data_IF_209959457976
#
_entry.id   IF_209959457976
#
_cell.length_a   1.000
_cell.length_b   1.000
_cell.length_c   1.000
_cell.angle_alpha   90.00
_cell.angle_beta   90.00
_cell.angle_gamma   90.00
#
_symmetry.space_group_name_H-M   'P 1'
#
loop_
_entity.id
_entity.type
_entity.pdbx_description
1 polymer ?
#
# COMPACT_ATOMS: atom_id res chain seq x y z
N UNK A 1 -2.34 -6.00 13.68
CA UNK A 1 -1.47 -5.46 14.28
C UNK A 1 -0.77 -4.62 13.24
N UNK A 2 -0.06 -3.77 13.45
CA UNK A 2 0.35 -2.62 12.78
C UNK A 2 2.17 -2.99 13.21
N UNK A 3 2.67 -2.84 11.99
CA UNK A 3 4.45 -3.18 11.57
C UNK A 3 4.53 -1.91 11.24
N UNK A 4 5.54 -0.98 11.54
CA UNK A 4 6.02 -0.15 11.09
C UNK A 4 7.80 -0.37 11.16
N UNK A 5 8.67 0.05 10.05
CA UNK A 5 10.12 -0.07 9.61
C UNK A 5 10.43 1.00 8.98
N UNK A 6 10.82 1.63 10.22
CA UNK A 6 10.91 3.37 9.61
C UNK A 6 11.91 3.40 8.65
N UNK A 7 13.22 2.66 9.02
CA UNK A 7 14.62 2.62 8.29
C UNK A 7 14.05 1.64 6.90
N UNK A 8 13.42 1.17 6.95
CA UNK A 8 13.23 0.48 5.48
C UNK A 8 11.78 0.97 4.84
N UNK A 9 10.82 1.78 5.46
CA UNK A 9 9.78 2.83 4.94
C UNK A 9 8.95 1.77 4.65
N UNK A 10 8.71 0.59 5.45
CA UNK A 10 7.73 -0.23 6.02
C UNK A 10 6.44 -0.05 6.50
N UNK A 11 5.36 0.28 6.51
CA UNK A 11 4.11 0.37 7.07
C UNK A 11 2.83 -0.78 6.76
N UNK A 12 3.02 -1.73 7.45
CA UNK A 12 1.84 -2.69 7.26
C UNK A 12 0.93 -3.02 7.95
N UNK A 13 -0.76 -3.10 8.05
CA UNK A 13 -1.56 -3.79 8.55
C UNK A 13 -1.76 -4.77 8.41
N UNK A 14 -1.31 -5.97 9.04
CA UNK A 14 -1.59 -7.29 9.17
C UNK A 14 -2.50 -7.89 10.40
N UNK A 15 -3.35 -8.88 9.82
CA UNK A 15 -4.33 -9.91 10.55
C UNK A 15 -3.36 -11.06 11.09
N UNK A 16 -3.21 -11.22 12.45
CA UNK A 16 -2.70 -13.01 12.69
C UNK A 16 -4.13 -13.23 14.25
N UNK A 17 -4.54 -13.16 13.41
CA UNK A 17 -5.96 -13.99 14.45
C UNK A 17 -6.60 -14.96 14.24
N UNK A 18 -7.87 -15.25 14.75
CA UNK A 18 -8.97 -15.91 14.96
C UNK A 18 -10.27 -15.60 15.22
N UNK A 19 -11.14 -15.92 14.24
CA UNK A 19 -12.58 -15.60 13.65
C UNK A 19 -13.12 -16.31 13.83
N UNK A 20 -13.75 -17.19 15.14
CA UNK A 20 -14.56 -18.55 15.40
C UNK A 20 -13.34 -19.67 14.99
N UNK A 21 -13.94 -20.25 14.12
CA UNK A 21 -12.67 -21.44 14.02
C UNK A 21 -12.05 -21.46 12.63
N UNK A 22 -12.19 -19.79 12.17
CA UNK A 22 -11.57 -19.66 10.83
C UNK A 22 -10.35 -18.66 11.23
N UNK A 23 -9.37 -19.28 10.51
CA UNK A 23 -8.02 -18.61 11.06
C UNK A 23 -7.81 -17.18 10.11
N UNK A 24 -7.61 -16.14 10.31
CA UNK A 24 -7.49 -14.60 9.87
C UNK A 24 -6.15 -13.94 10.13
N UNK A 25 -5.68 -14.61 8.57
CA UNK A 25 -3.80 -14.07 8.70
C UNK A 25 -4.01 -13.71 7.30
N UNK A 26 -3.01 -12.63 7.42
CA UNK A 26 -2.91 -11.89 6.12
C UNK A 26 -2.71 -10.34 6.05
N UNK A 27 -2.28 -9.48 4.84
CA UNK A 27 -2.02 -8.66 4.90
C UNK A 27 -3.65 -8.01 3.98
N UNK A 28 -3.62 -6.65 5.38
CA UNK A 28 -4.99 -5.64 4.82
C UNK A 28 -4.25 -4.45 4.19
N UNK A 29 -3.06 -3.77 4.51
CA UNK A 29 -2.57 -2.45 4.19
C UNK A 29 -1.16 -3.01 3.97
N UNK A 30 -0.79 -2.79 2.61
CA UNK A 30 0.66 -2.19 2.68
C UNK A 30 1.35 -1.16 2.08
N UNK A 31 2.12 -0.12 2.57
CA UNK A 31 2.62 0.92 2.16
C UNK A 31 4.30 0.94 2.36
N UNK A 32 4.95 1.03 1.33
CA UNK A 32 6.23 1.50 0.73
C UNK A 32 6.85 2.54 0.84
N UNK A 33 7.64 3.52 1.82
CA UNK A 33 8.02 4.89 1.18
C UNK A 33 9.63 4.31 0.74
N UNK A 34 9.99 4.96 -0.33
CA UNK A 34 11.27 4.49 -0.65
C UNK A 34 12.19 5.69 -0.41
N UNK A 35 13.51 5.51 -0.82
CA UNK A 35 14.47 6.51 -0.43
C UNK A 35 14.32 7.90 -1.12
N UNK A 36 13.36 7.97 -2.35
CA UNK A 36 13.50 8.59 -3.02
C UNK A 36 12.27 9.90 -2.99
N UNK A 37 11.72 9.70 -1.77
CA UNK A 37 10.15 9.97 -1.44
C UNK A 37 8.96 9.04 -2.35
N UNK A 38 9.33 8.46 -3.47
CA UNK A 38 8.07 7.51 -3.84
C UNK A 38 7.51 6.49 -2.48
N UNK A 39 5.80 6.73 -2.81
CA UNK A 39 4.98 5.76 -1.93
C UNK A 39 4.45 4.77 -2.77
N UNK A 40 4.62 3.96 -2.56
CA UNK A 40 4.11 2.21 -2.95
C UNK A 40 3.11 1.86 -2.23
N UNK A 41 2.07 1.62 -2.84
CA UNK A 41 0.90 1.07 -2.34
C UNK A 41 0.97 -0.63 -2.96
N UNK A 42 1.66 -1.36 -1.66
CA UNK A 42 1.67 -2.84 -2.47
C UNK A 42 1.19 -3.53 -2.32
N UNK A 43 -0.13 -3.32 -1.52
CA UNK A 43 -1.19 -3.93 -0.79
C UNK A 43 -2.34 -2.97 -0.45
N UNK A 44 -3.49 -3.22 -1.03
CA UNK A 44 -4.99 -2.27 -0.63
C UNK A 44 -6.07 -3.56 -0.54
N UNK A 45 -6.46 -4.36 0.92
CA UNK A 45 -7.53 -5.10 0.86
C UNK A 45 -8.90 -4.51 1.63
N UNK A 46 -8.96 -2.88 1.19
CA UNK A 46 -9.65 -1.95 1.89
C UNK A 46 -10.75 -1.68 1.09
N UNK A 47 -12.02 -1.35 1.63
CA UNK A 47 -13.11 -0.68 0.85
C UNK A 47 -13.05 0.81 0.84
N UNK A 48 -11.79 1.44 1.62
CA UNK A 48 -11.53 2.63 1.71
C UNK A 48 -10.73 3.41 0.62
N UNK A 49 -10.67 2.72 -0.26
CA UNK A 49 -9.54 3.23 -1.30
C UNK A 49 -8.38 3.73 -0.72
N UNK A 50 -7.51 3.35 0.14
CA UNK A 50 -6.25 3.72 0.34
C UNK A 50 -5.42 4.94 -0.63
N UNK A 51 -5.29 4.14 -1.93
CA UNK A 51 -4.53 5.11 -2.94
C UNK A 51 -5.52 6.84 -3.07
N UNK A 52 -7.42 6.50 -2.84
CA UNK A 52 -7.27 8.09 -3.00
C UNK A 52 -7.25 8.61 -1.64
N UNK A 53 -7.08 8.27 -0.66
CA UNK A 53 -6.90 8.86 0.69
C UNK A 53 -5.27 9.72 0.76
N UNK A 54 -4.53 9.14 -0.06
CA UNK A 54 -3.15 9.69 0.04
C UNK A 54 -3.63 10.95 -1.21
N UNK A 55 -4.39 11.27 -2.38
CA UNK A 55 -4.56 11.98 -3.24
C UNK A 55 -5.13 13.10 -2.15
N UNK A 56 -5.70 12.99 -1.61
CA UNK A 56 -7.12 13.85 -0.26
C UNK A 56 -5.79 14.34 0.51
N UNK A 57 -5.27 13.86 1.03
CA UNK A 57 -3.64 14.25 1.82
C UNK A 57 -2.66 14.95 1.12
N UNK A 58 -3.19 15.31 0.05
CA UNK A 58 -1.72 16.01 -1.12
C UNK A 58 -0.52 15.40 -1.32
N UNK A 59 -0.84 13.79 -1.90
CA UNK A 59 0.33 13.05 -2.48
C UNK A 59 0.19 13.28 -3.98
N UNK A 60 0.76 13.94 -4.83
CA UNK A 60 0.48 13.89 -6.16
C UNK A 60 0.42 12.41 -6.76
N UNK A 61 -0.36 12.13 -7.85
CA UNK A 61 -0.02 10.95 -8.60
C UNK A 61 1.06 10.36 -9.07
N UNK A 62 2.09 11.69 -9.60
CA UNK A 62 3.39 11.53 -9.75
C UNK A 62 4.53 10.85 -8.91
N UNK A 63 3.87 10.93 -7.14
CA UNK A 63 4.59 10.46 -6.12
C UNK A 63 3.93 9.08 -5.70
N UNK A 64 2.83 8.60 -6.18
CA UNK A 64 2.32 7.45 -5.72
C UNK A 64 2.09 5.92 -7.02
N UNK A 65 3.12 5.22 -6.39
CA UNK A 65 2.64 3.70 -7.43
C UNK A 65 2.21 3.06 -6.69
N UNK A 66 1.17 2.55 -7.36
CA UNK A 66 0.03 1.11 -7.26
C UNK A 66 1.34 -0.02 -7.49
N UNK A 67 1.48 -0.24 -6.50
CA UNK A 67 2.66 -1.68 -6.51
C UNK A 67 1.96 -2.82 -7.08
N UNK A 68 0.95 -3.18 -6.36
CA UNK A 68 0.15 -4.45 -6.73
C UNK A 68 -0.03 -4.57 -8.26
N UNK A 69 -0.15 -3.64 -9.23
CA UNK A 69 -0.09 -3.60 -10.85
C UNK A 69 1.08 -4.18 -11.38
N UNK A 70 0.87 -4.82 -12.22
CA UNK A 70 1.99 -5.16 -13.16
C UNK A 70 3.11 -3.88 -13.80
N UNK A 71 4.27 -4.21 -13.45
CA UNK A 71 5.14 -3.09 -14.59
C UNK A 71 4.66 -1.79 -15.64
N UNK A 72 3.78 -3.65 -16.90
CA UNK A 72 3.02 -3.01 -17.92
C UNK A 72 1.67 -2.10 -18.13
N UNK A 73 1.18 -2.69 -16.52
CA UNK A 73 -0.21 -1.77 -16.55
C UNK A 73 -0.14 -0.76 -16.09
N UNK A 74 0.88 -0.19 -14.96
CA UNK A 74 1.54 1.11 -14.95
C UNK A 74 1.43 2.26 -15.67
N UNK A 75 2.45 1.76 -16.79
CA UNK A 75 2.48 2.40 -17.95
C UNK A 75 1.20 2.85 -18.89
N UNK A 76 -0.26 2.39 -18.42
CA UNK A 76 -1.46 2.77 -18.88
C UNK A 76 -2.14 3.52 -17.73
N UNK A 77 -1.73 3.90 -16.91
CA UNK A 77 -2.43 4.40 -15.34
C UNK A 77 -1.60 5.75 -15.46
N UNK A 78 -2.75 6.76 -14.90
CA UNK A 78 -2.08 8.11 -14.33
C UNK A 78 -1.43 8.24 -13.00
N UNK A 79 -0.93 6.93 -12.72
CA UNK A 79 0.18 7.11 -11.64
C UNK A 79 1.39 6.79 -11.86
N UNK A 80 2.70 7.14 -11.13
CA UNK A 80 3.87 6.56 -10.93
C UNK A 80 4.12 5.26 -11.62
N UNK A 81 5.22 5.22 -12.44
CA UNK A 81 5.65 3.69 -12.93
C UNK A 81 6.66 3.00 -11.93
N UNK A 82 7.28 3.59 -10.99
CA UNK A 82 8.09 3.26 -10.42
C UNK A 82 8.91 4.37 -9.50
#
# INVERSE_FOLDING_TARGET
MLIIDKIKGQYIIFNDGWHDSKRDYGCICHIEVKDNGRIWLRHDGTDIEIGQKLLDKGVEKSDLVIGFHSPQMREWSDFAIA
#
